data_IF_289784267328
#
_entry.id   IF_289784267328
#
_cell.length_a   1.000
_cell.length_b   1.000
_cell.length_c   1.000
_cell.angle_alpha   90.00
_cell.angle_beta   90.00
_cell.angle_gamma   90.00
#
_symmetry.space_group_name_H-M   'P 1'
#
loop_
_entity.id
_entity.type
_entity.pdbx_description
1 polymer ?
#
# COMPACT_ATOMS: atom_id res chain seq x y z
N UNK A 1 -25.97 27.89 -82.98
CA UNK A 1 -25.80 28.76 -81.92
C UNK A 1 -26.01 27.47 -80.80
N UNK A 2 -25.09 26.77 -80.51
CA UNK A 2 -25.24 25.66 -79.30
C UNK A 2 -24.48 25.81 -77.70
N UNK A 3 -24.59 26.39 -77.36
CA UNK A 3 -24.01 26.67 -75.76
C UNK A 3 -23.58 25.60 -75.16
N UNK A 4 -22.79 25.20 -74.66
CA UNK A 4 -22.28 23.76 -73.75
C UNK A 4 -22.23 25.01 -72.56
N UNK A 5 -22.54 24.38 -71.20
CA UNK A 5 -22.74 24.75 -69.84
C UNK A 5 -21.56 23.55 -69.50
N UNK A 6 -20.20 23.70 -68.97
CA UNK A 6 -19.24 23.16 -68.67
C UNK A 6 -19.53 23.17 -66.74
N UNK A 7 -20.06 22.11 -66.18
CA UNK A 7 -20.35 21.91 -64.95
C UNK A 7 -18.97 21.45 -64.32
N UNK A 8 -18.35 22.61 -63.23
CA UNK A 8 -17.23 21.96 -63.03
C UNK A 8 -17.90 21.12 -61.37
N UNK A 9 -17.20 19.96 -60.69
CA UNK A 9 -17.32 19.49 -59.56
C UNK A 9 -16.35 19.82 -59.00
N UNK A 10 -16.23 21.02 -57.65
CA UNK A 10 -15.49 20.55 -57.04
C UNK A 10 -15.85 19.61 -55.91
N UNK A 11 -14.96 18.83 -55.61
CA UNK A 11 -14.32 17.52 -54.89
C UNK A 11 -13.67 18.16 -53.41
N UNK A 12 -14.63 18.50 -52.71
CA UNK A 12 -14.18 18.87 -51.00
C UNK A 12 -14.00 17.65 -50.36
N UNK A 13 -12.53 17.27 -50.41
CA UNK A 13 -11.98 16.31 -50.28
C UNK A 13 -12.03 16.36 -48.40
N UNK A 14 -12.85 16.38 -47.51
CA UNK A 14 -12.96 16.15 -46.08
C UNK A 14 -11.55 15.64 -45.39
N UNK A 15 -10.33 15.70 -44.87
CA UNK A 15 -9.93 15.02 -44.44
C UNK A 15 -10.16 15.03 -43.21
N UNK A 16 -10.64 13.37 -42.75
CA UNK A 16 -10.73 13.51 -41.37
C UNK A 16 -9.56 13.27 -40.66
N UNK A 17 -9.15 14.05 -39.79
CA UNK A 17 -8.07 13.79 -38.66
C UNK A 17 -8.42 12.76 -37.73
N UNK A 18 -8.18 11.70 -37.75
CA UNK A 18 -8.02 10.97 -36.61
C UNK A 18 -7.12 11.44 -35.46
N UNK A 19 -7.82 11.97 -34.15
CA UNK A 19 -6.71 12.72 -33.15
C UNK A 19 -6.60 11.35 -32.31
N UNK A 20 -5.50 10.65 -32.90
CA UNK A 20 -4.86 9.05 -32.04
C UNK A 20 -4.65 9.87 -30.22
N UNK A 21 -5.74 10.24 -29.83
CA UNK A 21 -5.47 10.24 -28.22
C UNK A 21 -5.04 9.26 -27.75
N UNK A 22 -3.59 8.99 -27.85
CA UNK A 22 -2.73 8.21 -26.79
C UNK A 22 -2.86 8.39 -25.65
N UNK A 23 -3.88 7.60 -24.83
CA UNK A 23 -4.22 7.97 -23.27
C UNK A 23 -3.02 7.46 -22.46
N UNK A 24 -1.92 8.27 -22.45
CA UNK A 24 -0.97 7.73 -21.47
C UNK A 24 -1.04 7.48 -20.36
N UNK A 25 -1.49 6.73 -19.53
CA UNK A 25 -1.99 6.08 -18.61
C UNK A 25 -0.68 6.50 -17.58
N UNK A 26 -0.25 7.59 -17.41
CA UNK A 26 0.48 7.99 -16.56
C UNK A 26 -0.26 7.33 -14.99
N UNK A 27 0.76 5.92 -14.61
CA UNK A 27 0.62 5.44 -13.22
C UNK A 27 0.93 6.89 -12.67
N UNK A 28 -0.18 7.31 -11.75
CA UNK A 28 0.06 8.00 -10.80
C UNK A 28 1.06 8.01 -9.74
N UNK A 29 2.18 8.48 -9.55
CA UNK A 29 2.83 8.20 -8.42
C UNK A 29 2.56 8.30 -7.36
N UNK A 30 1.45 7.50 -6.41
CA UNK A 30 1.44 8.14 -5.04
C UNK A 30 2.64 8.23 -4.07
N UNK A 31 2.34 10.07 -3.98
CA UNK A 31 3.51 10.60 -3.16
C UNK A 31 2.68 10.86 -1.48
N UNK A 32 3.67 11.14 -1.02
CA UNK A 32 3.79 11.19 0.34
C UNK A 32 2.37 12.59 0.31
N UNK A 33 1.34 12.56 1.56
CA UNK A 33 0.86 13.68 1.81
C UNK A 33 0.60 14.27 3.78
N UNK A 34 1.26 15.36 3.97
CA UNK A 34 1.55 15.43 5.46
C UNK A 34 0.22 16.64 5.88
N UNK A 35 -0.05 17.08 6.76
CA UNK A 35 -1.01 18.15 7.15
C UNK A 35 -0.15 19.38 7.50
N UNK A 36 0.83 18.96 8.31
CA UNK A 36 1.81 20.18 8.63
C UNK A 36 3.29 19.33 9.22
N UNK A 37 4.37 20.21 8.72
CA UNK A 37 5.63 20.02 9.25
C UNK A 37 5.79 20.13 10.77
N UNK A 38 4.90 20.63 11.62
CA UNK A 38 5.07 20.42 13.07
C UNK A 38 5.04 19.23 14.08
N UNK A 39 4.47 17.89 12.70
CA UNK A 39 4.10 16.73 13.49
C UNK A 39 2.68 16.44 14.01
N UNK A 40 2.48 15.36 14.12
CA UNK A 40 0.90 15.31 14.88
C UNK A 40 0.74 15.43 16.17
N UNK A 41 -0.40 15.97 16.35
CA UNK A 41 -1.01 16.31 17.65
C UNK A 41 -2.08 15.35 18.58
N UNK A 42 -1.45 15.08 20.06
CA UNK A 42 -1.73 13.98 20.51
C UNK A 42 -1.82 12.31 20.06
N UNK A 43 -2.61 11.60 20.22
CA UNK A 43 -2.43 10.45 20.26
C UNK A 43 -2.24 10.27 18.71
N UNK A 44 -1.86 9.08 17.91
CA UNK A 44 -1.59 8.83 17.04
C UNK A 44 -2.17 7.25 16.95
N UNK A 45 -2.97 7.32 15.71
CA UNK A 45 -3.30 5.88 15.40
C UNK A 45 -2.86 5.65 13.71
N UNK A 46 -3.18 4.23 13.10
CA UNK A 46 -2.72 4.08 11.81
C UNK A 46 -3.82 3.02 11.35
N UNK A 47 -4.26 3.84 10.36
CA UNK A 47 -4.68 2.76 9.50
C UNK A 47 -4.41 2.24 7.84
N UNK A 48 -4.21 0.86 7.90
CA UNK A 48 -3.65 0.54 6.23
C UNK A 48 -4.15 -0.17 5.32
N UNK A 49 -4.89 0.39 4.66
CA UNK A 49 -5.96 0.16 3.56
C UNK A 49 -4.57 -0.43 2.05
N UNK A 50 -4.98 -2.07 2.24
CA UNK A 50 -3.64 -2.74 1.35
C UNK A 50 -4.63 -2.76 -0.22
N UNK A 51 -5.93 -2.26 -0.17
CA UNK A 51 -6.17 -1.59 -1.85
C UNK A 51 -6.27 -0.54 -2.49
N UNK A 52 -5.93 -0.05 -1.27
CA UNK A 52 -5.39 1.52 -2.28
C UNK A 52 -3.84 2.05 -2.30
N UNK A 53 -2.90 1.16 -1.35
CA UNK A 53 -1.80 0.80 -0.69
C UNK A 53 -1.33 1.89 -0.08
N UNK A 54 -2.02 2.28 0.80
CA UNK A 54 -2.05 3.47 1.63
C UNK A 54 -1.94 3.32 2.91
N UNK A 55 -0.80 3.72 3.49
CA UNK A 55 -0.47 3.78 5.47
C UNK A 55 -1.00 5.01 5.65
N UNK A 56 -2.11 5.73 6.25
CA UNK A 56 -2.74 6.61 6.94
C UNK A 56 -2.65 6.77 8.18
N UNK A 57 -2.34 8.11 8.48
CA UNK A 57 -2.18 8.34 10.01
C UNK A 57 -2.99 9.65 10.46
N UNK A 58 -3.31 9.29 11.45
CA UNK A 58 -4.40 10.26 12.57
C UNK A 58 -3.84 10.59 13.60
N UNK A 59 -4.27 11.66 14.25
CA UNK A 59 -4.35 12.18 15.67
C UNK A 59 -5.28 12.56 16.27
N UNK A 60 -5.60 13.64 17.00
CA UNK A 60 -6.55 14.34 18.03
C UNK A 60 -7.37 15.08 17.17
N UNK A 61 -6.72 15.37 15.99
CA UNK A 61 -7.56 16.90 15.05
C UNK A 61 -7.82 15.95 12.97
N UNK A 62 -7.91 14.66 13.59
CA UNK A 62 -8.15 13.92 12.54
C UNK A 62 -7.08 12.92 11.31
N UNK A 63 -6.84 13.05 10.40
CA UNK A 63 -5.89 12.84 9.74
C UNK A 63 -5.32 13.43 9.92
N UNK A 64 -3.52 13.46 9.61
CA UNK A 64 -2.59 13.21 9.53
C UNK A 64 -1.59 13.47 8.47
N UNK A 65 -1.42 12.42 7.98
CA UNK A 65 -0.66 12.10 7.02
C UNK A 65 -0.78 10.81 6.16
N UNK A 66 -0.53 10.37 4.99
CA UNK A 66 -0.66 9.51 3.94
C UNK A 66 0.40 8.65 3.45
N UNK A 67 0.91 7.33 3.59
CA UNK A 67 2.26 7.16 2.97
C UNK A 67 1.75 5.95 1.90
N UNK A 68 2.72 5.93 0.81
CA UNK A 68 2.44 4.97 0.19
C UNK A 68 3.12 3.56 0.55
N UNK A 69 2.47 2.72 0.65
CA UNK A 69 3.16 1.30 1.17
C UNK A 69 2.65 0.09 0.20
N UNK A 70 3.54 -0.86 0.42
CA UNK A 70 3.51 -2.43 -0.39
C UNK A 70 3.60 -3.37 0.69
N UNK A 71 3.30 -4.55 0.28
CA UNK A 71 2.54 -5.78 1.02
C UNK A 71 3.62 -7.24 0.85
N UNK A 72 3.18 -8.26 1.23
CA UNK A 72 3.68 -9.38 1.25
C UNK A 72 3.60 -9.80 -0.62
N UNK A 73 4.56 -10.62 -0.18
CA UNK A 73 4.51 -10.77 -2.12
C UNK A 73 3.77 -12.11 -2.44
N UNK A 74 2.65 -12.01 -2.46
CA UNK A 74 1.56 -13.09 -2.53
C UNK A 74 0.12 -12.29 -3.15
N UNK A 75 -0.72 -11.83 -2.60
CA UNK A 75 -2.26 -11.25 -2.59
C UNK A 75 -2.77 -10.26 -1.66
N UNK A 76 -3.28 -9.51 -2.07
CA UNK A 76 -3.90 -8.36 -0.91
C UNK A 76 -5.03 -8.84 -0.22
N UNK A 77 -5.62 -10.16 -0.13
CA UNK A 77 -6.07 -11.93 1.24
C UNK A 77 -4.98 -11.42 2.04
N UNK A 78 -6.07 -11.63 3.52
CA UNK A 78 -5.59 -11.65 4.71
C UNK A 78 -4.61 -12.79 4.74
N UNK A 79 -3.38 -12.57 5.75
CA UNK A 79 -2.78 -13.74 6.13
C UNK A 79 -3.25 -14.85 6.77
N UNK A 80 -3.18 -16.20 6.18
CA UNK A 80 -3.49 -17.27 6.85
C UNK A 80 -3.17 -18.17 7.55
N UNK A 81 -1.81 -18.49 7.32
CA UNK A 81 -0.46 -19.43 7.31
C UNK A 81 0.72 -18.63 7.76
N UNK A 82 1.80 -19.22 8.62
CA UNK A 82 3.17 -19.45 7.97
C UNK A 82 3.78 -19.36 6.37
N UNK A 83 4.47 -18.48 6.13
CA UNK A 83 5.05 -18.66 4.47
C UNK A 83 3.72 -18.56 3.49
N UNK A 84 2.58 -18.15 3.79
CA UNK A 84 1.74 -17.55 2.79
C UNK A 84 2.09 -16.54 2.22
N UNK A 85 2.76 -15.49 2.39
CA UNK A 85 3.03 -14.03 2.27
C UNK A 85 2.60 -12.99 1.75
N UNK A 86 1.09 -13.28 2.65
CA UNK A 86 0.29 -12.76 2.98
C UNK A 86 0.67 -10.99 3.72
N UNK A 87 0.33 -10.62 4.16
CA UNK A 87 -0.16 -9.10 5.02
C UNK A 87 -1.32 -9.45 5.96
N UNK A 88 -1.59 -9.49 7.30
CA UNK A 88 -2.82 -9.71 8.04
C UNK A 88 -3.42 -8.69 7.61
N UNK A 89 -5.06 -8.95 8.10
CA UNK A 89 -5.80 -8.22 8.40
C UNK A 89 -6.05 -7.52 9.67
N UNK A 90 -6.61 -7.34 10.36
CA UNK A 90 -6.96 -7.03 11.89
C UNK A 90 -6.96 -5.66 12.67
N UNK A 91 -6.79 -5.73 14.01
CA UNK A 91 -6.35 -4.65 15.05
C UNK A 91 -5.26 -5.00 15.72
N UNK A 92 -4.23 -4.16 15.56
CA UNK A 92 -2.65 -4.57 15.81
C UNK A 92 -2.37 -2.98 16.64
N UNK A 93 -1.15 -3.28 17.79
CA UNK A 93 -0.65 -2.60 18.20
C UNK A 93 0.82 -2.39 17.77
N UNK A 94 1.57 -1.41 17.90
CA UNK A 94 3.33 -1.54 18.22
C UNK A 94 3.68 -1.61 19.19
N UNK A 95 4.39 -2.88 19.09
CA UNK A 95 4.96 -3.08 20.42
C UNK A 95 6.96 -3.11 20.94
N UNK A 96 7.07 -2.33 19.33
CA UNK A 96 8.52 -2.22 19.60
C UNK A 96 9.11 -1.77 18.07
N UNK A 97 10.09 -0.48 18.63
CA UNK A 97 10.94 -0.18 17.46
C UNK A 97 11.91 -0.02 17.45
N UNK A 98 12.69 -0.28 16.07
CA UNK A 98 14.52 -0.03 16.07
C UNK A 98 14.68 0.26 15.02
N UNK A 99 16.32 0.76 14.87
CA UNK A 99 17.08 1.20 13.75
C UNK A 99 17.67 -0.43 13.21
N UNK A 100 17.28 -0.15 11.60
CA UNK A 100 17.20 -2.08 10.78
C UNK A 100 18.65 -1.93 10.10
N UNK A 101 19.31 -2.68 9.90
CA UNK A 101 21.07 -1.96 9.32
C UNK A 101 20.26 -2.71 7.58
N UNK A 102 19.34 -3.18 7.40
CA UNK A 102 18.85 -3.70 5.74
C UNK A 102 17.55 -2.62 5.38
N UNK A 103 16.54 -2.54 6.54
CA UNK A 103 15.37 -1.84 6.01
C UNK A 103 15.39 -0.85 6.80
N UNK A 104 16.46 -0.09 7.45
CA UNK A 104 15.99 1.25 7.66
C UNK A 104 15.77 1.33 9.17
N UNK A 105 14.41 1.21 9.48
CA UNK A 105 13.51 1.21 10.69
C UNK A 105 12.90 -0.46 10.60
N UNK A 106 12.58 -0.62 11.82
CA UNK A 106 11.75 -1.85 11.71
C UNK A 106 10.90 -1.58 13.21
N UNK A 107 9.54 -1.36 12.55
CA UNK A 107 8.40 -1.08 13.68
C UNK A 107 7.41 -2.52 13.93
N UNK A 108 7.59 -2.99 14.83
CA UNK A 108 7.45 -4.31 15.30
C UNK A 108 5.49 -4.21 15.53
N UNK A 109 4.73 -5.13 15.48
CA UNK A 109 3.19 -5.13 15.23
C UNK A 109 3.12 -6.31 16.52
N UNK A 110 2.13 -6.50 17.02
CA UNK A 110 1.75 -7.57 18.06
C UNK A 110 0.83 -9.05 17.46
N UNK A 111 1.86 -8.72 15.89
CA UNK A 111 0.90 -9.97 15.31
C UNK A 111 1.90 -11.52 15.55
N UNK A 112 1.45 -12.63 15.99
CA UNK A 112 -0.05 -13.17 16.14
C UNK A 112 -0.75 -12.42 17.50
N UNK A 113 -1.60 -11.54 17.33
CA UNK A 113 -2.89 -11.11 18.76
C UNK A 113 -3.25 -12.09 19.43
N UNK A 114 -4.63 -12.49 19.96
CA UNK A 114 -5.47 -12.94 20.03
C UNK A 114 -6.67 -12.89 18.92
N UNK A 115 -7.01 -12.09 18.25
CA UNK A 115 -7.90 -12.05 17.19
C UNK A 115 -7.05 -12.69 16.07
N UNK A 116 -6.30 -12.79 15.52
CA UNK A 116 -4.94 -13.19 14.74
C UNK A 116 -4.76 -15.27 14.72
N UNK A 117 -5.45 -15.49 16.63
CA UNK A 117 -5.42 -17.03 16.78
C UNK A 117 -6.76 -17.40 16.54
N UNK A 118 -7.37 -16.53 17.15
CA UNK A 118 -8.86 -17.26 16.94
C UNK A 118 -9.01 -17.60 15.59
N UNK A 119 -8.41 -16.48 14.53
CA UNK A 119 -9.13 -16.12 13.37
C UNK A 119 -8.52 -18.09 12.42
N UNK A 120 -6.85 -17.96 12.87
CA UNK A 120 -5.93 -18.95 12.33
C UNK A 120 -7.02 -20.92 12.88
N UNK A 121 -7.28 -20.89 14.51
CA UNK A 121 -7.81 -21.70 14.59
C UNK A 121 -9.33 -22.30 13.98
N UNK A 122 -10.34 -21.07 14.18
CA UNK A 122 -11.08 -21.35 13.14
C UNK A 122 -10.44 -22.32 11.65
N UNK A 123 -9.38 -21.20 10.92
CA UNK A 123 -9.48 -21.59 9.26
C UNK A 123 -8.51 -23.13 9.60
N UNK A 124 -8.19 -23.88 10.76
CA UNK A 124 -7.66 -24.95 10.53
C UNK A 124 -9.42 -25.97 11.18
N UNK A 125 -10.11 -25.40 11.48
CA UNK A 125 -11.33 -26.21 11.91
C UNK A 125 -12.34 -26.59 10.85
N UNK A 126 -12.19 -25.38 10.24
CA UNK A 126 -12.71 -25.79 8.89
C UNK A 126 -12.27 -26.12 7.66
N UNK A 127 -11.02 -26.80 7.66
CA UNK A 127 -9.72 -27.22 6.68
C UNK A 127 -9.67 -26.19 5.76
N UNK A 128 -9.35 -24.64 5.93
CA UNK A 128 -9.26 -23.82 5.31
C UNK A 128 -7.28 -23.83 5.02
N UNK A 129 -6.96 -24.29 5.86
CA UNK A 129 -5.37 -24.49 6.12
C UNK A 129 -5.04 -26.18 6.41
N UNK A 130 -3.81 -26.23 6.47
CA UNK A 130 -3.13 -27.76 6.95
C UNK A 130 -3.11 -27.96 8.21
N UNK A 131 -3.75 -29.32 8.81
CA UNK A 131 -3.37 -29.10 10.22
C UNK A 131 -2.29 -28.77 10.50
N UNK A 132 -1.05 -29.23 10.55
CA UNK A 132 -0.02 -28.84 10.48
C UNK A 132 0.87 -27.71 10.13
N UNK A 133 0.05 -26.69 9.84
CA UNK A 133 0.26 -25.48 9.56
C UNK A 133 0.73 -24.72 10.97
N UNK A 134 1.35 -23.50 11.11
CA UNK A 134 2.25 -22.52 11.57
C UNK A 134 1.00 -21.57 11.50
N UNK A 135 1.04 -20.40 12.64
CA UNK A 135 0.28 -19.30 12.26
C UNK A 135 1.48 -17.96 11.90
N UNK A 136 3.02 -18.33 12.31
CA UNK A 136 3.82 -17.26 11.96
C UNK A 136 4.46 -15.96 13.09
N UNK A 137 4.74 -15.21 12.36
CA UNK A 137 4.97 -14.25 13.26
C UNK A 137 5.97 -12.63 12.69
N UNK A 138 6.28 -11.90 13.77
CA UNK A 138 7.43 -11.02 12.61
C UNK A 138 6.96 -10.35 12.25
N UNK A 139 5.71 -10.01 11.84
CA UNK A 139 5.30 -8.57 11.05
C UNK A 139 4.95 -7.59 11.67
N UNK A 140 5.70 -6.99 11.20
CA UNK A 140 6.02 -4.95 11.03
C UNK A 140 5.82 -4.15 9.86
N UNK A 141 5.99 -2.95 10.30
CA UNK A 141 6.63 -1.90 9.57
C UNK A 141 8.20 -1.36 8.91
N UNK A 142 8.22 -1.31 7.98
CA UNK A 142 9.80 -1.05 7.70
C UNK A 142 9.86 -0.58 6.46
N UNK A 143 11.05 0.22 5.99
CA UNK A 143 11.74 0.76 4.68
C UNK A 143 12.03 -0.42 4.17
N UNK A 144 12.44 -0.04 2.69
CA UNK A 144 13.33 -0.83 1.64
C UNK A 144 14.64 -1.21 2.02
N UNK A 145 15.41 -2.13 1.00
CA UNK A 145 16.61 -2.22 0.92
C UNK A 145 17.57 -0.95 0.67
N UNK A 146 18.11 -0.43 1.15
CA UNK A 146 19.16 1.03 0.21
C UNK A 146 19.06 0.73 -0.99
N UNK A 147 18.63 1.66 -1.91
CA UNK A 147 18.26 2.38 -3.26
C UNK A 147 17.07 1.45 -4.17
N UNK A 148 16.25 0.75 -2.89
CA UNK A 148 15.47 -0.01 -3.48
C UNK A 148 13.72 0.55 -3.17
N UNK A 149 14.16 1.80 -2.79
CA UNK A 149 12.79 3.04 -2.90
C UNK A 149 11.83 2.80 -4.01
N UNK A 150 11.90 2.58 -5.12
CA UNK A 150 11.33 2.13 -6.31
C UNK A 150 10.47 1.33 -6.38
N UNK A 151 10.47 0.04 -5.18
CA UNK A 151 9.49 -0.87 -5.02
C UNK A 151 7.93 -0.32 -4.94
N UNK A 152 8.35 0.90 -3.88
CA UNK A 152 7.21 1.03 -3.24
C UNK A 152 6.28 1.92 -4.57
N UNK A 153 7.47 2.86 -5.39
CA UNK A 153 6.84 3.47 -6.31
C UNK A 153 5.62 2.79 -7.75
N UNK A 154 6.38 1.58 -7.75
CA UNK A 154 5.79 0.51 -8.77
C UNK A 154 4.47 0.13 -8.13
N UNK A 155 4.33 -0.20 -6.74
CA UNK A 155 3.35 -0.94 -5.79
C UNK A 155 4.01 -2.61 -6.16
N UNK A 156 5.24 -2.98 -5.76
CA UNK A 156 6.19 -4.13 -6.10
C UNK A 156 5.95 -4.66 -4.51
N UNK A 157 4.89 -5.34 -4.42
CA UNK A 157 4.57 -6.59 -3.43
C UNK A 157 5.84 -7.56 -2.76
N UNK A 158 6.75 -7.40 -2.13
CA UNK A 158 7.81 -8.13 -2.25
C UNK A 158 8.14 -8.37 -0.91
N UNK A 159 7.80 -8.38 0.30
CA UNK A 159 7.85 -8.77 1.43
C UNK A 159 6.96 -10.48 1.65
N UNK A 160 7.50 -10.98 2.96
CA UNK A 160 6.95 -12.14 3.46
C UNK A 160 5.81 -12.18 4.52
N UNK A 161 5.31 -10.54 4.43
CA UNK A 161 4.01 -10.47 4.78
C UNK A 161 4.01 -9.21 5.73
N UNK A 162 5.52 -8.68 5.83
CA UNK A 162 5.14 -7.32 6.43
C UNK A 162 4.81 -6.00 5.24
N UNK A 163 4.59 -5.02 6.01
CA UNK A 163 4.38 -3.98 5.51
C UNK A 163 5.74 -2.66 4.85
N UNK A 164 5.85 -2.70 3.70
CA UNK A 164 7.30 -1.86 3.72
C UNK A 164 7.19 -0.29 2.84
N UNK A 165 7.83 0.55 3.41
CA UNK A 165 7.76 2.16 3.03
C UNK A 165 8.33 2.52 2.35
N UNK A 166 8.82 3.77 1.82
CA UNK A 166 10.23 4.33 1.72
C UNK A 166 11.25 4.56 2.64
N UNK A 167 11.95 4.61 2.23
CA UNK A 167 13.13 4.64 3.65
C UNK A 167 13.03 6.25 4.55
N UNK A 168 12.58 7.42 3.86
CA UNK A 168 12.40 8.39 4.17
C UNK A 168 10.99 8.55 4.96
N UNK A 169 9.96 8.06 4.52
CA UNK A 169 8.68 7.84 4.71
C UNK A 169 8.85 6.99 6.15
N UNK A 170 9.51 5.53 6.45
CA UNK A 170 9.28 4.98 7.39
C UNK A 170 10.35 6.08 8.88
N UNK A 171 11.55 6.91 8.50
CA UNK A 171 11.94 7.85 9.62
C UNK A 171 11.33 8.57 10.02
N UNK A 172 9.81 9.27 9.08
CA UNK A 172 9.23 10.18 9.21
C UNK A 172 7.97 9.57 10.28
N UNK A 173 7.61 8.55 9.92
CA UNK A 173 6.44 7.60 10.65
C UNK A 173 7.50 6.97 12.34
N UNK A 174 8.37 7.12 12.24
CA UNK A 174 9.05 6.48 13.44
C UNK A 174 9.35 7.13 14.54
N UNK A 175 9.34 8.72 14.29
CA UNK A 175 9.54 9.91 15.27
C UNK A 175 8.56 9.78 15.91
N UNK A 176 6.79 9.72 16.25
CA UNK A 176 6.26 9.93 16.26
C UNK A 176 5.29 8.93 16.94
N UNK A 177 5.57 7.86 16.27
CA UNK A 177 4.84 6.60 16.98
C UNK A 177 5.75 5.92 18.11
N UNK A 178 4.76 5.33 18.78
CA UNK A 178 5.16 4.66 19.95
C UNK A 178 4.58 3.27 20.40
N UNK A 179 5.14 2.59 21.82
CA UNK A 179 4.52 1.39 21.77
C UNK A 179 3.19 1.62 22.45
N UNK A 180 2.17 0.60 22.06
CA UNK A 180 0.36 0.97 21.99
C UNK A 180 0.35 1.69 20.92
N UNK A 181 0.68 2.04 20.15
CA UNK A 181 0.45 2.88 18.93
C UNK A 181 -0.86 1.71 18.16
N UNK A 182 -1.41 1.71 17.75
CA UNK A 182 -3.12 1.75 17.35
C UNK A 182 -2.72 1.35 15.88
N UNK A 183 -2.94 -0.08 15.45
CA UNK A 183 -2.54 -0.26 14.12
C UNK A 183 -4.03 -0.80 13.44
N UNK A 184 -4.85 -0.56 12.52
CA UNK A 184 -5.51 -1.46 11.74
C UNK A 184 -5.35 -1.34 10.25
N UNK A 185 -5.85 -2.83 10.39
CA UNK A 185 -5.44 -2.79 8.30
C UNK A 185 -6.25 -3.90 7.93
N UNK A 186 -7.01 -3.75 6.83
CA UNK A 186 -7.83 -3.91 6.23
C UNK A 186 -7.58 -4.35 4.39
N UNK A 187 -8.72 -4.90 3.51
CA UNK A 187 -8.58 -4.34 2.20
C UNK A 187 -9.54 -3.92 1.77
#
# INVERSE_FOLDING_TARGET
>A
MKNYFLFTFLFFGSSIWATNSSKTMMSSVKNRFVRTAAGPTGKVSIVIDKSDYELSVYDNLGWYATYPVVFGNNSLGDKKMQGDKNTPEGHFTIIAKRVHPKWCRFISLNYPNEESREKFAQRKRRGEIPSNASIGGGIGIHGTWPHDDYLIDRYNNWTEGCISMKNEDVIDLYRYVTNGTEVTIHK
#
